data_IF_357667458332
#
_entry.id   IF_357667458332
#
_cell.length_a   1.000
_cell.length_b   1.000
_cell.length_c   1.000
_cell.angle_alpha   90.00
_cell.angle_beta   90.00
_cell.angle_gamma   90.00
#
_symmetry.space_group_name_H-M   'P 1'
#
loop_
_entity.id
_entity.type
_entity.pdbx_description
1 polymer ?
#
# COMPACT_ATOMS: atom_id res chain seq x y z
N UNK A 1 -19.51 -20.24 13.43
CA UNK A 1 -18.70 -20.24 12.39
C UNK A 1 -17.73 -19.15 12.04
N UNK A 2 -16.56 -18.94 12.32
CA UNK A 2 -15.43 -18.13 12.27
C UNK A 2 -15.45 -17.33 11.35
N UNK A 3 -15.71 -15.96 10.82
CA UNK A 3 -15.37 -15.57 9.47
C UNK A 3 -13.79 -15.31 9.09
N UNK A 4 -14.19 -15.08 7.87
CA UNK A 4 -12.48 -14.71 7.51
C UNK A 4 -11.78 -14.27 8.46
N UNK A 5 -10.52 -14.72 8.41
CA UNK A 5 -9.45 -14.29 9.50
C UNK A 5 -9.31 -12.49 9.03
N UNK A 6 -9.28 -11.43 9.60
CA UNK A 6 -8.50 -10.45 9.41
C UNK A 6 -7.70 -10.34 10.20
N UNK A 7 -6.79 -10.32 10.05
CA UNK A 7 -5.11 -9.97 10.39
C UNK A 7 -5.16 -8.34 9.96
N UNK A 8 -5.54 -7.63 10.98
CA UNK A 8 -5.12 -6.35 10.74
C UNK A 8 -3.89 -6.39 11.93
N UNK A 9 -2.99 -6.52 11.54
CA UNK A 9 -1.08 -6.00 11.79
C UNK A 9 -1.74 -5.00 12.52
N UNK A 10 -1.32 -5.23 14.31
CA UNK A 10 -1.85 -4.52 15.54
C UNK A 10 -1.19 -2.98 15.56
N UNK A 11 -1.95 -2.03 14.53
CA UNK A 11 -1.69 -0.68 14.89
C UNK A 11 -1.68 0.06 16.30
N UNK A 12 -2.05 -0.52 17.36
CA UNK A 12 -2.22 0.15 18.61
C UNK A 12 -1.07 0.73 19.07
N UNK A 13 -0.02 0.91 18.56
CA UNK A 13 1.05 1.83 18.72
C UNK A 13 1.80 2.44 17.71
N UNK A 14 1.27 2.66 16.47
CA UNK A 14 1.54 3.74 15.23
C UNK A 14 3.12 3.20 15.02
N UNK A 15 3.17 2.09 14.90
CA UNK A 15 4.74 1.55 14.94
C UNK A 15 5.17 1.59 12.90
N UNK A 16 3.84 1.40 12.30
CA UNK A 16 4.01 1.64 10.81
C UNK A 16 2.78 2.37 10.19
N UNK A 17 2.53 2.57 9.10
CA UNK A 17 1.65 3.32 7.83
C UNK A 17 1.55 2.59 6.97
N UNK A 18 0.46 2.24 6.91
CA UNK A 18 0.10 1.21 5.27
C UNK A 18 -0.79 2.06 4.42
N UNK A 19 -0.65 1.47 2.52
CA UNK A 19 -1.39 1.70 1.79
C UNK A 19 -2.07 0.50 1.57
N UNK A 20 -3.17 0.55 1.34
CA UNK A 20 -4.11 -0.70 0.50
C UNK A 20 -4.79 -0.58 -0.58
N UNK A 21 -4.64 -0.95 -1.59
CA UNK A 21 -5.01 -0.96 -2.99
C UNK A 21 -6.06 -2.62 -3.54
N UNK A 22 -7.72 -1.93 -3.37
CA UNK A 22 -8.00 -3.24 -3.73
C UNK A 22 -9.34 -3.04 -4.93
N UNK A 23 -8.78 -3.03 -6.59
CA UNK A 23 -9.68 -2.71 -7.51
C UNK A 23 -9.16 -4.12 -8.66
N UNK A 24 -9.61 -3.94 -9.87
CA UNK A 24 -9.82 -4.88 -10.91
C UNK A 24 -8.51 -5.48 -11.18
N UNK A 25 -7.28 -4.30 -11.40
CA UNK A 25 -6.27 -4.37 -11.84
C UNK A 25 -5.00 -4.69 -10.82
N UNK A 26 -5.40 -4.49 -9.17
CA UNK A 26 -4.07 -4.32 -8.69
C UNK A 26 -4.95 -4.83 -7.16
N UNK A 27 -4.08 -5.58 -6.68
CA UNK A 27 -4.27 -6.28 -4.95
C UNK A 27 -3.25 -6.24 -4.62
N UNK A 28 -2.63 -5.27 -3.79
CA UNK A 28 -1.54 -4.80 -2.72
C UNK A 28 -1.91 -4.22 -1.29
N UNK A 29 -0.52 -4.62 -0.90
CA UNK A 29 -0.15 -3.69 0.58
C UNK A 29 1.37 -3.77 0.36
N UNK A 30 1.34 -2.00 0.87
CA UNK A 30 2.66 -1.39 1.03
C UNK A 30 3.01 -1.00 2.08
N UNK A 31 3.35 -0.50 3.31
CA UNK A 31 4.08 -0.26 4.66
C UNK A 31 5.49 0.25 4.68
N UNK A 32 5.26 1.15 5.27
CA UNK A 32 6.27 1.66 5.91
C UNK A 32 6.52 1.77 7.77
N UNK A 33 7.69 0.99 8.42
CA UNK A 33 7.59 1.44 9.88
C UNK A 33 8.53 2.24 10.42
N UNK A 34 8.40 3.04 11.66
CA UNK A 34 8.68 3.93 11.84
C UNK A 34 10.52 3.45 12.24
N UNK A 35 11.11 2.57 11.74
CA UNK A 35 12.80 2.03 11.70
C UNK A 35 13.23 1.93 10.61
N UNK A 36 12.13 2.28 9.50
CA UNK A 36 12.69 2.50 8.10
C UNK A 36 12.88 1.18 7.78
N UNK A 37 12.20 0.18 7.98
CA UNK A 37 11.73 -0.28 7.19
C UNK A 37 10.70 -0.75 6.30
N UNK A 38 10.46 -1.30 5.00
CA UNK A 38 9.47 -1.08 4.27
C UNK A 38 9.09 -2.60 3.37
N UNK A 39 7.53 -2.98 3.61
CA UNK A 39 7.25 -3.93 3.06
C UNK A 39 6.42 -3.63 2.14
N UNK A 40 6.27 -4.83 1.01
CA UNK A 40 5.54 -4.55 -0.41
C UNK A 40 4.55 -5.89 -0.69
N UNK A 41 3.94 -6.01 -0.91
CA UNK A 41 3.35 -7.26 -0.90
C UNK A 41 1.92 -7.23 -2.19
N UNK A 42 2.25 -7.86 -3.16
CA UNK A 42 1.20 -8.23 -4.25
C UNK A 42 -0.06 -9.08 -4.19
N UNK A 43 -0.84 -9.19 -3.46
CA UNK A 43 -1.93 -10.31 -3.07
C UNK A 43 -2.70 -11.14 -3.63
N UNK A 44 -2.44 -10.66 -5.33
CA UNK A 44 -2.51 -11.28 -6.64
C UNK A 44 -1.27 -12.36 -6.72
N UNK A 45 -0.49 -11.99 -6.45
CA UNK A 45 0.87 -13.49 -6.32
C UNK A 45 1.31 -13.99 -5.45
N UNK A 46 1.08 -13.42 -4.30
CA UNK A 46 1.40 -13.95 -2.52
C UNK A 46 0.16 -13.41 -1.43
N UNK A 47 -0.81 -14.30 -1.59
CA UNK A 47 -1.70 -13.92 -1.26
C UNK A 47 -1.89 -13.64 0.62
N UNK A 48 -0.84 -14.53 0.91
CA UNK A 48 -0.30 -14.44 2.44
C UNK A 48 0.54 -13.84 2.81
N UNK A 49 0.89 -13.20 2.55
CA UNK A 49 2.07 -11.79 2.62
C UNK A 49 3.62 -13.02 2.89
N UNK A 50 3.78 -13.91 2.60
CA UNK A 50 4.67 -14.47 3.23
C UNK A 50 6.51 -13.81 2.78
N UNK A 51 6.49 -13.55 1.68
CA UNK A 51 7.93 -12.53 0.67
C UNK A 51 7.43 -10.91 0.61
N UNK A 52 8.33 -10.57 1.40
CA UNK A 52 8.28 -8.49 0.96
C UNK A 52 9.31 -8.86 -0.45
N UNK A 53 8.20 -8.35 -1.21
CA UNK A 53 8.75 -7.89 -2.55
C UNK A 53 8.94 -6.44 -2.86
N UNK A 54 9.30 -5.40 -2.09
CA UNK A 54 9.41 -4.56 -2.22
C UNK A 54 10.95 -3.78 -3.44
N UNK A 55 11.84 -4.57 -3.27
CA UNK A 55 12.92 -4.65 -4.40
C UNK A 55 12.28 -5.22 -5.78
N UNK A 56 11.28 -5.86 -5.53
CA UNK A 56 10.49 -6.32 -7.20
C UNK A 56 10.15 -4.77 -8.00
N UNK A 57 9.69 -3.99 -6.99
CA UNK A 57 9.00 -2.58 -7.56
C UNK A 57 10.02 -1.89 -8.05
N UNK A 58 9.96 -1.11 -9.36
CA UNK A 58 10.27 0.01 -10.16
C UNK A 58 10.17 1.27 -8.88
N UNK A 59 11.76 1.83 -9.08
CA UNK A 59 11.94 3.11 -8.24
C UNK A 59 10.40 4.19 -8.31
N UNK A 60 10.38 4.46 -9.42
CA UNK A 60 9.07 5.57 -9.47
C UNK A 60 7.27 5.07 -8.33
N UNK A 61 7.07 3.75 -8.99
CA UNK A 61 6.35 3.33 -8.47
C UNK A 61 6.35 3.32 -6.69
N UNK A 62 7.62 3.01 -6.03
CA UNK A 62 8.18 3.38 -4.57
C UNK A 62 7.61 4.73 -4.36
N UNK A 63 8.47 5.76 -4.88
CA UNK A 63 8.35 6.48 -4.73
C UNK A 63 7.00 7.16 -4.95
N UNK A 64 5.92 7.27 -5.65
CA UNK A 64 4.40 7.65 -5.66
C UNK A 64 3.58 6.73 -4.79
N UNK A 65 4.00 5.75 -4.02
CA UNK A 65 3.35 5.28 -3.12
C UNK A 65 3.77 5.66 -1.67
N UNK A 66 5.13 5.88 -2.01
CA UNK A 66 5.84 6.95 -0.41
C UNK A 66 4.83 7.95 -0.22
N UNK A 67 4.72 9.13 -1.19
CA UNK A 67 4.19 10.38 -1.35
C UNK A 67 2.58 10.27 -1.17
N UNK A 68 1.93 9.40 -1.80
CA UNK A 68 0.75 8.78 -1.39
C UNK A 68 0.35 8.43 0.21
N UNK A 69 1.50 8.00 0.75
CA UNK A 69 1.36 7.25 2.37
C UNK A 69 1.72 8.81 2.79
N UNK A 70 2.30 9.48 2.84
CA UNK A 70 2.69 10.85 3.78
C UNK A 70 1.88 12.07 3.33
N UNK A 71 1.11 12.01 2.36
CA UNK A 71 -0.05 12.82 1.82
C UNK A 71 -1.12 12.19 3.20
N UNK A 72 -1.58 11.11 3.34
CA UNK A 72 -2.57 10.25 3.82
C UNK A 72 -2.21 10.27 4.96
N UNK A 73 -0.71 10.34 5.58
CA UNK A 73 -0.24 10.32 7.30
C UNK A 73 -0.22 11.88 7.70
N UNK A 74 -0.71 12.57 7.00
CA UNK A 74 -0.79 14.53 7.48
C UNK A 74 -2.00 14.86 6.93
N UNK A 75 -3.16 14.22 6.33
CA UNK A 75 -4.43 14.40 6.02
C UNK A 75 -5.21 14.63 7.05
N UNK A 76 -6.54 15.41 7.19
CA UNK A 76 -7.73 15.16 8.06
C UNK A 76 -8.58 15.67 7.82
N UNK A 77 -9.84 14.23 7.64
CA UNK A 77 -11.31 14.39 7.37
C UNK A 77 -11.19 14.29 5.70
N UNK A 78 -12.44 13.82 5.52
CA UNK A 78 -12.88 13.15 3.93
C UNK A 78 -12.07 14.10 3.06
N UNK A 79 -12.55 15.27 2.59
CA UNK A 79 -12.30 16.40 1.90
C UNK A 79 -10.57 16.17 2.20
N UNK A 80 -9.72 16.10 2.66
CA UNK A 80 -8.47 15.69 1.91
C UNK A 80 -7.72 15.12 2.14
N UNK A 81 -8.55 13.76 2.74
CA UNK A 81 -7.77 12.21 2.90
C UNK A 81 -8.34 11.36 1.98
N UNK A 82 -9.01 12.06 0.93
CA UNK A 82 -9.34 10.99 -0.21
C UNK A 82 -8.08 11.46 -1.40
N UNK A 83 -7.91 10.33 -2.31
CA UNK A 83 -6.64 10.18 -2.87
C UNK A 83 -7.52 10.11 -4.24
N UNK A 84 -7.13 11.47 -5.40
CA UNK A 84 -8.11 10.93 -6.62
C UNK A 84 -7.55 9.72 -7.33
N UNK A 85 -8.47 9.11 -7.48
CA UNK A 85 -8.29 7.60 -8.20
C UNK A 85 -7.75 7.78 -9.34
N UNK A 86 -7.32 8.46 -10.13
CA UNK A 86 -6.79 8.79 -11.39
C UNK A 86 -5.47 8.45 -11.21
N UNK A 87 -4.38 8.44 -9.98
CA UNK A 87 -3.22 8.29 -9.85
C UNK A 87 -2.49 7.02 -9.83
N UNK A 88 -3.06 5.80 -9.90
CA UNK A 88 -2.62 4.70 -10.39
C UNK A 88 -2.54 4.18 -11.78
N UNK A 89 -3.40 5.45 -12.90
CA UNK A 89 -3.63 4.40 -13.62
C UNK A 89 -2.40 4.69 -15.15
N UNK A 90 -1.33 5.79 -14.63
CA UNK A 90 -1.08 6.61 -15.70
C UNK A 90 0.66 5.91 -15.89
N UNK A 91 0.91 5.19 -15.33
CA UNK A 91 2.57 4.45 -15.50
C UNK A 91 3.02 3.16 -15.25
N UNK A 92 1.81 2.38 -15.23
CA UNK A 92 1.70 0.86 -16.07
C UNK A 92 1.29 1.05 -17.02
N UNK A 93 0.75 1.56 -17.79
CA UNK A 93 0.27 1.33 -19.21
C UNK A 93 1.23 1.96 -20.44
N UNK A 94 2.59 2.44 -19.89
CA UNK A 94 3.50 3.03 -21.06
C UNK A 94 4.74 1.85 -20.64
N UNK A 95 4.69 0.71 -20.07
CA UNK A 95 5.55 -0.33 -19.99
C UNK A 95 5.63 -1.38 -21.02
N UNK A 96 4.84 -1.46 -22.13
CA UNK A 96 4.64 -1.73 -23.21
C UNK A 96 5.76 -1.32 -24.20
#
# INVERSE_FOLDING_TARGET
TEGPFCFCQNSNNNSFWCLRTINSTHNFLYCEFVTGFITYYNLLRDPYQLRNSIYDLEFTTLEELRRQLNKLKSCAGAQHCTLPAHQIHNHIINGI
#
